data_IF_287081314290
#
_entry.id   IF_287081314290
#
_cell.length_a   1.000
_cell.length_b   1.000
_cell.length_c   1.000
_cell.angle_alpha   90.00
_cell.angle_beta   90.00
_cell.angle_gamma   90.00
#
_symmetry.space_group_name_H-M   'P 1'
#
loop_
_entity.id
_entity.type
_entity.pdbx_description
1 polymer ?
#
# COMPACT_ATOMS: atom_id res chain seq x y z
N UNK A 1 -12.30 0.50 16.89
CA UNK A 1 -12.87 0.15 15.60
C UNK A 1 -12.51 -1.33 15.12
N UNK A 2 -13.44 -1.96 14.82
CA UNK A 2 -12.97 -3.88 14.58
C UNK A 2 -11.98 -3.82 13.25
N UNK A 3 -10.91 -4.86 13.09
CA UNK A 3 -10.30 -5.11 11.91
C UNK A 3 -11.13 -5.26 10.97
N UNK A 4 -12.31 -5.68 10.92
CA UNK A 4 -13.38 -5.96 9.53
C UNK A 4 -13.64 -4.28 8.84
N UNK A 5 -13.81 -3.62 9.53
CA UNK A 5 -14.32 -2.26 9.19
C UNK A 5 -12.81 -1.35 9.56
N UNK A 6 -12.13 -1.47 10.24
CA UNK A 6 -10.83 -0.44 9.64
C UNK A 6 -10.06 -0.55 8.68
N UNK A 7 -9.96 -2.08 8.39
CA UNK A 7 -9.44 -2.35 7.06
C UNK A 7 -9.96 -1.95 5.74
N UNK A 8 -10.54 -1.72 5.76
CA UNK A 8 -11.67 -1.24 4.01
C UNK A 8 -11.50 -0.09 3.96
N UNK A 9 -11.60 0.55 5.47
CA UNK A 9 -11.66 2.15 5.94
C UNK A 9 -10.37 2.80 5.53
N UNK A 10 -9.42 2.07 6.27
CA UNK A 10 -7.67 3.00 5.77
C UNK A 10 -7.46 1.92 4.38
N UNK A 11 -7.65 1.13 3.78
CA UNK A 11 -7.16 0.72 2.56
C UNK A 11 -7.94 1.97 1.59
N UNK A 12 -9.18 2.45 1.80
CA UNK A 12 -9.74 3.42 1.04
C UNK A 12 -9.00 4.36 0.81
N UNK A 13 -9.14 5.04 1.93
CA UNK A 13 -8.52 6.54 2.54
C UNK A 13 -6.46 6.21 1.67
N UNK A 14 -5.93 5.16 1.98
CA UNK A 14 -4.86 4.82 1.58
C UNK A 14 -4.42 5.45 -0.16
N UNK A 15 -5.51 4.33 -0.76
CA UNK A 15 -6.02 4.83 -1.82
C UNK A 15 -5.98 6.00 -2.40
N UNK A 16 -6.88 6.70 -2.17
CA UNK A 16 -7.30 8.36 -2.04
C UNK A 16 -6.03 9.00 -1.87
N UNK A 17 -5.46 8.62 -1.16
CA UNK A 17 -3.93 9.52 -0.71
C UNK A 17 -2.85 9.44 -1.47
N UNK A 18 -3.27 8.26 -2.09
CA UNK A 18 -2.16 7.38 -3.39
C UNK A 18 -3.09 8.60 -4.63
N UNK A 19 -4.24 8.49 -5.08
CA UNK A 19 -4.14 8.90 -6.11
C UNK A 19 -4.45 10.47 -6.38
N UNK A 20 -4.31 11.17 -4.63
CA UNK A 20 -3.83 12.40 -4.88
C UNK A 20 -2.09 12.73 -4.67
N UNK A 21 -1.50 12.19 -4.69
CA UNK A 21 0.36 11.87 -4.65
C UNK A 21 0.65 11.47 -6.49
N UNK A 22 0.04 10.92 -7.08
CA UNK A 22 0.19 10.68 -8.86
C UNK A 22 -0.71 11.89 -8.82
N UNK A 23 -1.78 12.83 -8.32
CA UNK A 23 -1.96 13.97 -9.18
C UNK A 23 -1.40 15.16 -9.17
N UNK A 24 -1.05 15.46 -8.00
CA UNK A 24 -0.22 16.33 -7.51
C UNK A 24 1.31 16.20 -8.23
N UNK A 25 1.64 15.07 -7.90
CA UNK A 25 3.00 14.63 -9.10
C UNK A 25 2.90 14.72 -10.18
N UNK A 26 2.10 14.48 -10.93
CA UNK A 26 1.91 15.04 -11.95
C UNK A 26 1.55 16.51 -12.43
N UNK A 27 1.28 16.95 -12.03
CA UNK A 27 0.79 18.70 -11.75
C UNK A 27 1.72 19.30 -11.30
N UNK A 28 3.15 18.69 -10.94
CA UNK A 28 4.26 19.09 -10.31
C UNK A 28 4.18 19.85 -9.10
N UNK A 29 3.22 20.02 -8.37
CA UNK A 29 2.83 20.72 -7.18
C UNK A 29 3.49 20.16 -5.74
N UNK A 30 4.73 20.14 -5.31
CA UNK A 30 5.50 19.78 -4.45
C UNK A 30 4.76 19.85 -3.63
N UNK A 31 4.68 21.21 -2.78
CA UNK A 31 3.94 21.56 -1.63
C UNK A 31 2.28 21.20 -1.03
N UNK A 32 2.20 20.22 -2.15
CA UNK A 32 0.72 19.73 -1.95
C UNK A 32 0.92 18.35 -1.54
N UNK A 33 1.90 17.45 -2.89
CA UNK A 33 2.59 16.16 -2.66
C UNK A 33 3.14 15.43 -1.22
N UNK A 34 4.09 16.66 -1.07
CA UNK A 34 4.94 15.91 0.31
C UNK A 34 4.17 15.24 1.66
N UNK A 35 2.86 16.59 1.90
CA UNK A 35 1.97 15.99 2.63
C UNK A 35 1.27 14.68 2.48
N UNK A 36 0.72 14.95 1.19
CA UNK A 36 0.00 13.60 0.37
C UNK A 36 0.81 12.29 0.47
N UNK A 37 1.97 12.44 0.60
CA UNK A 37 3.25 11.39 0.89
C UNK A 37 3.38 10.43 1.84
N UNK A 38 3.32 12.09 2.93
CA UNK A 38 3.23 11.50 4.48
C UNK A 38 1.99 10.66 4.86
N UNK A 39 0.59 11.39 4.39
CA UNK A 39 -0.64 10.73 4.71
C UNK A 39 -0.98 9.34 4.00
N UNK A 40 -0.26 9.16 2.93
CA UNK A 40 -0.32 8.49 2.40
C UNK A 40 0.41 6.75 3.14
N UNK A 41 1.84 7.16 3.52
CA UNK A 41 2.61 6.17 3.90
C UNK A 41 1.98 6.06 5.68
N UNK A 42 1.47 6.96 6.58
CA UNK A 42 0.63 6.78 8.01
C UNK A 42 -0.62 6.17 7.69
N UNK A 43 -1.38 6.17 6.38
CA UNK A 43 -2.26 5.63 6.38
C UNK A 43 -2.27 4.03 5.51
N UNK A 44 -1.74 3.73 4.96
CA UNK A 44 -0.60 2.35 4.78
C UNK A 44 -0.09 1.55 6.37
N UNK A 45 0.21 2.61 6.93
CA UNK A 45 0.70 1.71 8.29
C UNK A 45 -0.37 0.91 9.03
N UNK A 46 -1.76 1.99 9.24
CA UNK A 46 -2.55 1.98 9.48
C UNK A 46 -3.40 0.64 9.21
N UNK A 47 -3.55 0.23 7.53
CA UNK A 47 -4.32 -0.41 6.82
C UNK A 47 -3.38 -1.44 7.16
N UNK A 48 -1.95 -1.48 6.91
CA UNK A 48 -1.49 -2.86 7.23
C UNK A 48 -1.59 -3.47 8.98
N UNK A 49 -1.38 -3.03 9.52
CA UNK A 49 -1.94 -2.93 11.20
C UNK A 49 -3.52 -3.60 11.16
N UNK A 50 -4.31 -3.58 10.54
CA UNK A 50 -5.85 -3.64 10.70
C UNK A 50 -5.69 -4.97 9.91
N UNK A 51 -5.50 -4.71 8.81
CA UNK A 51 -4.32 -6.29 8.12
C UNK A 51 -4.53 -7.69 8.71
N UNK A 52 -3.26 -7.10 9.46
CA UNK A 52 -2.75 -8.07 10.00
C UNK A 52 -3.92 -9.06 11.65
N UNK A 53 -4.46 -8.25 12.07
CA UNK A 53 -5.64 -8.07 13.01
C UNK A 53 -6.61 -8.98 12.52
N UNK A 54 -7.09 -8.84 11.33
CA UNK A 54 -8.05 -9.63 10.32
C UNK A 54 -7.72 -10.52 9.38
N UNK A 55 -6.25 -10.85 9.59
CA UNK A 55 -5.65 -11.95 9.00
C UNK A 55 -5.57 -13.21 10.40
N UNK A 56 -5.88 -13.07 11.65
CA UNK A 56 -6.36 -13.58 12.77
C UNK A 56 -8.05 -14.18 12.89
N UNK A 57 -8.98 -13.61 11.66
CA UNK A 57 -9.92 -14.38 11.98
C UNK A 57 -10.41 -14.94 10.53
N UNK A 58 -9.24 -15.07 9.63
CA UNK A 58 -9.36 -15.86 8.56
C UNK A 58 -8.47 -16.64 8.21
N UNK A 59 -9.02 -18.11 8.32
CA UNK A 59 -8.00 -19.23 7.92
C UNK A 59 -7.20 -18.78 6.25
N UNK A 60 -6.49 -18.22 6.46
CA UNK A 60 -5.41 -17.62 5.12
C UNK A 60 -5.05 -18.82 4.58
N UNK A 61 -4.62 -19.76 5.24
CA UNK A 61 -3.76 -20.44 4.47
C UNK A 61 -4.44 -21.65 3.91
N UNK A 62 -5.89 -21.47 4.02
CA UNK A 62 -6.94 -22.10 3.32
C UNK A 62 -7.11 -22.05 1.97
N UNK A 63 -5.99 -20.51 1.69
CA UNK A 63 -5.86 -20.16 0.05
C UNK A 63 -4.91 -20.31 -0.55
N UNK A 64 -4.15 -21.70 0.01
CA UNK A 64 -3.29 -22.03 -0.80
C UNK A 64 -2.13 -20.95 -1.21
N UNK A 65 -1.63 -20.87 -2.30
CA UNK A 65 -0.85 -20.56 -2.93
C UNK A 65 -0.74 -18.86 -3.33
N UNK A 66 -1.73 -18.11 -3.07
CA UNK A 66 -2.40 -17.17 -2.89
C UNK A 66 -1.84 -16.19 -1.89
N UNK A 67 -1.70 -17.16 -0.35
CA UNK A 67 -0.84 -16.41 0.67
C UNK A 67 0.34 -16.06 0.72
N UNK A 68 1.34 -17.56 0.45
CA UNK A 68 2.71 -17.23 0.17
C UNK A 68 2.92 -16.16 -0.94
N UNK A 69 2.33 -16.13 -2.29
CA UNK A 69 2.68 -15.36 -3.12
C UNK A 69 2.36 -13.44 -2.36
N UNK A 70 1.12 -13.23 -1.95
CA UNK A 70 0.49 -11.91 -1.37
C UNK A 70 1.26 -11.86 -0.56
N UNK A 71 1.94 -12.86 0.47
CA UNK A 71 2.61 -12.17 1.71
C UNK A 71 4.24 -12.04 1.12
N UNK A 72 4.94 -12.48 0.08
CA UNK A 72 6.50 -12.06 -0.71
C UNK A 72 5.94 -10.93 -1.16
N UNK A 73 5.31 -10.65 -1.83
CA UNK A 73 4.93 -9.25 -2.58
C UNK A 73 4.55 -8.09 -1.89
N UNK A 74 3.54 -8.43 -0.83
CA UNK A 74 2.96 -7.49 0.27
C UNK A 74 4.67 -6.73 0.72
N UNK A 75 5.11 -8.08 1.49
CA UNK A 75 6.81 -7.63 2.02
C UNK A 75 7.81 -6.85 1.05
N UNK A 76 7.52 -6.99 -0.36
CA UNK A 76 8.66 -6.11 -1.64
C UNK A 76 8.16 -5.20 -1.63
N UNK A 77 6.83 -4.89 -1.78
CA UNK A 77 6.11 -3.80 -2.21
C UNK A 77 6.23 -2.75 -1.20
N UNK A 78 6.52 -3.21 0.25
CA UNK A 78 6.56 -2.37 1.19
C UNK A 78 7.75 -2.05 1.80
N UNK A 79 8.83 -2.51 1.46
CA UNK A 79 10.38 -2.70 1.11
C UNK A 79 10.44 -1.68 0.41
N UNK A 80 10.17 -1.68 -1.12
CA UNK A 80 10.42 -1.10 -2.23
C UNK A 80 9.29 0.64 -1.95
N UNK A 81 9.30 0.87 -1.24
CA UNK A 81 8.45 2.58 -1.25
C UNK A 81 9.73 3.31 -0.69
N UNK A 82 10.63 2.40 0.13
CA UNK A 82 12.15 3.44 0.69
C UNK A 82 12.78 3.90 -0.89
N UNK A 83 12.37 3.32 -1.99
CA UNK A 83 12.85 3.66 -3.22
C UNK A 83 12.22 4.90 -3.83
N UNK A 84 11.40 5.46 -4.00
CA UNK A 84 10.58 6.65 -4.46
C UNK A 84 10.63 8.01 -3.20
N UNK A 85 10.79 7.13 -1.84
CA UNK A 85 11.17 8.38 -0.52
C UNK A 85 12.75 8.90 -0.49
N UNK A 86 13.48 7.86 -1.38
CA UNK A 86 14.94 8.48 -1.36
C UNK A 86 14.79 8.88 -2.87
N UNK A 87 14.60 8.78 -3.65
CA UNK A 87 14.48 8.98 -5.44
C UNK A 87 13.81 10.65 -5.23
N UNK A 88 12.61 11.10 -4.42
CA UNK A 88 11.94 11.73 -4.11
C UNK A 88 12.76 13.38 -3.58
N UNK A 89 13.60 12.56 -2.60
CA UNK A 89 14.46 13.32 -1.59
C UNK A 89 15.51 13.82 -2.42
N UNK A 90 16.32 12.85 -3.50
CA UNK A 90 16.98 13.50 -4.13
C UNK A 90 16.89 14.04 -5.11
N UNK A 91 15.63 14.35 -5.81
CA UNK A 91 14.99 15.48 -6.46
C UNK A 91 14.58 17.01 -6.17
N UNK A 92 14.72 16.97 -4.80
CA UNK A 92 14.44 18.25 -4.33
C UNK A 92 15.85 18.95 -4.17
N UNK A 93 16.93 17.93 -4.52
CA UNK A 93 18.40 19.37 -4.24
C UNK A 93 19.03 19.08 -5.48
N UNK A 94 18.76 17.94 -6.64
CA UNK A 94 18.69 17.59 -7.92
C UNK A 94 18.11 17.38 -8.90
N UNK A 95 17.57 18.44 -9.81
CA UNK A 95 16.36 17.99 -10.97
C UNK A 95 16.73 16.51 -11.73
N UNK A 96 17.56 15.76 -11.61
CA UNK A 96 18.09 15.22 -12.84
C UNK A 96 18.05 13.49 -12.55
N UNK A 97 17.45 13.42 -11.01
CA UNK A 97 16.46 12.53 -10.22
C UNK A 97 15.15 12.42 -10.41
N UNK A 98 15.05 13.36 -11.32
CA UNK A 98 13.34 12.97 -11.33
C UNK A 98 12.82 11.74 -12.84
N UNK A 99 13.19 11.73 -13.34
CA UNK A 99 12.94 10.53 -14.52
C UNK A 99 13.22 9.23 -13.39
N UNK A 100 14.17 9.30 -12.92
CA UNK A 100 14.36 7.83 -12.01
C UNK A 100 13.49 7.84 -10.83
N UNK A 101 12.93 9.29 -9.94
CA UNK A 101 11.79 9.38 -8.91
C UNK A 101 10.80 8.56 -9.38
N UNK A 102 10.57 9.35 -10.71
CA UNK A 102 8.91 8.95 -12.03
C UNK A 102 8.90 7.50 -11.53
N UNK A 103 10.00 7.10 -12.47
CA UNK A 103 10.22 5.65 -13.42
C UNK A 103 10.04 4.42 -11.86
N UNK A 104 10.91 4.95 -10.30
CA UNK A 104 10.77 4.27 -9.39
C UNK A 104 9.22 4.45 -8.87
N UNK A 105 8.64 5.65 -8.59
CA UNK A 105 7.30 6.04 -8.25
C UNK A 105 6.27 4.71 -9.20
N UNK A 106 6.31 4.72 -10.17
CA UNK A 106 5.12 3.78 -11.05
C UNK A 106 5.15 3.09 -10.89
N UNK A 107 6.74 1.93 -10.92
CA UNK A 107 6.75 0.35 -10.67
C UNK A 107 6.37 0.53 -9.30
N UNK A 108 6.68 1.25 -8.29
CA UNK A 108 6.23 0.99 -6.94
C UNK A 108 4.86 1.06 -6.39
N UNK A 109 3.23 2.01 -7.37
CA UNK A 109 2.60 2.15 -7.38
C UNK A 109 2.14 0.86 -8.33
N UNK A 110 2.48 0.31 -9.30
CA UNK A 110 2.25 -1.05 -9.90
C UNK A 110 1.96 -1.91 -9.06
N UNK A 111 3.00 -2.45 -8.33
CA UNK A 111 2.87 -3.36 -7.11
C UNK A 111 2.33 -3.46 -6.09
N UNK A 112 2.37 -1.79 -5.32
CA UNK A 112 0.58 -1.76 -4.82
C UNK A 112 -0.41 -2.09 -5.18
N UNK A 113 -0.73 -1.54 -6.24
CA UNK A 113 -2.01 -1.96 -7.02
C UNK A 113 -2.12 -3.85 -7.08
N UNK A 114 -0.94 -4.31 -7.65
CA UNK A 114 -1.16 -6.22 -7.52
C UNK A 114 -1.16 -6.76 -5.72
N UNK A 115 -0.44 -6.19 -5.32
CA UNK A 115 -0.53 -6.23 -3.54
C UNK A 115 -1.79 -6.25 -2.84
N UNK A 116 -2.83 -4.86 -3.40
CA UNK A 116 -4.07 -4.78 -3.00
C UNK A 116 -4.97 -5.55 -3.38
N UNK A 117 -4.71 -5.90 -5.01
CA UNK A 117 -5.65 -7.21 -5.88
C UNK A 117 -5.53 -8.30 -5.00
N UNK A 118 -4.51 -8.95 -5.10
CA UNK A 118 -4.16 -10.15 -4.65
C UNK A 118 -4.60 -10.51 -2.94
N UNK A 119 -4.58 -8.86 -2.32
CA UNK A 119 -4.71 -9.33 -0.40
C UNK A 119 -6.56 -9.06 -0.40
N UNK A 120 -7.08 -8.42 -1.56
CA UNK A 120 -8.40 -8.71 -1.67
C UNK A 120 -9.00 -9.96 -2.15
N UNK A 121 -8.48 -10.50 -2.91
CA UNK A 121 -8.98 -11.43 -3.47
C UNK A 121 -8.77 -12.38 -2.82
N UNK A 122 -7.33 -12.63 -1.76
CA UNK A 122 -7.16 -13.44 -0.96
C UNK A 122 -8.46 -13.53 0.84
N UNK A 123 -8.77 -12.53 0.51
CA UNK A 123 -10.08 -12.55 1.60
C UNK A 123 -11.43 -12.49 1.29
N UNK A 124 -11.29 -12.37 0.14
CA UNK A 124 -12.70 -13.09 -0.50
C UNK A 124 -13.14 -14.61 -0.95
N UNK A 125 -12.12 -15.28 -0.52
CA UNK A 125 -11.88 -16.81 -0.73
C UNK A 125 -11.69 -17.18 0.27
N UNK A 126 -11.01 -16.76 1.50
CA UNK A 126 -10.88 -17.08 3.14
C UNK A 126 -11.82 -17.38 3.86
N UNK A 127 -11.97 -18.46 4.17
CA UNK A 127 -13.23 -18.87 5.41
C UNK A 127 -13.06 -17.97 6.65
N UNK A 128 -13.85 -17.87 7.23
CA UNK A 128 -14.04 -16.89 8.84
C UNK A 128 -13.70 -18.06 9.93
N UNK A 129 -12.57 -17.95 10.56
CA UNK A 129 -12.46 -18.98 11.53
C UNK A 129 -13.54 -19.02 12.61
N UNK A 130 -14.20 -20.32 12.81
CA UNK A 130 -14.96 -20.72 13.78
C UNK A 130 -14.80 -20.58 15.31
N UNK A 131 -15.89 -19.81 16.34
CA UNK A 131 -15.74 -19.11 17.48
C UNK A 131 -15.30 -17.68 17.70
N UNK A 132 -14.40 -16.85 16.27
CA UNK A 132 -14.23 -15.49 16.66
C UNK A 132 -15.17 -14.55 16.00
N UNK A 133 -15.78 -14.15 16.91
CA UNK A 133 -16.79 -12.88 16.80
C UNK A 133 -16.20 -11.40 16.38
#
# INVERSE_FOLDING_TARGET
MSPTIGFPLFLVITLAFLGGVVATGYAAHRRRHIPLVVCSVISLGITIFFAERLGHLFDLKATGWIYPFHLALAKTTTLSYLLPVVFGSLTIREPTWLLWHRRVAYLVLFLTVITAATGAWMLCIAERLPGVS
#
